data_IF_577988359231
#
_entry.id   IF_577988359231
#
_cell.length_a   1.000
_cell.length_b   1.000
_cell.length_c   1.000
_cell.angle_alpha   90.00
_cell.angle_beta   90.00
_cell.angle_gamma   90.00
#
_symmetry.space_group_name_H-M   'P 1'
#
loop_
_entity.id
_entity.type
_entity.pdbx_description
1 polymer ?
#
# COMPACT_ATOMS: atom_id res chain seq x y z
N UNK A 1 13.61 -49.02 1.80
CA UNK A 1 12.68 -48.38 1.57
C UNK A 1 12.40 -46.80 1.85
N UNK A 2 12.01 -46.22 0.71
CA UNK A 2 12.55 -44.42 0.53
C UNK A 2 11.05 -44.16 1.14
N UNK A 3 11.07 -42.76 1.82
CA UNK A 3 9.81 -41.66 2.33
C UNK A 3 11.36 -40.59 2.96
N UNK A 4 11.41 -39.84 2.37
CA UNK A 4 11.86 -38.31 2.77
C UNK A 4 10.81 -37.92 2.88
N UNK A 5 10.38 -37.20 4.24
CA UNK A 5 9.38 -36.21 4.54
C UNK A 5 10.18 -35.26 5.04
N UNK A 6 10.19 -33.67 4.32
CA UNK A 6 11.19 -32.66 4.30
C UNK A 6 10.56 -31.91 5.08
N UNK A 7 11.74 -31.62 5.99
CA UNK A 7 11.67 -30.20 7.18
C UNK A 7 11.09 -28.69 6.48
N UNK A 8 9.48 -28.45 6.54
CA UNK A 8 8.99 -27.29 6.18
C UNK A 8 9.79 -26.32 7.19
N UNK A 9 10.91 -25.75 7.16
CA UNK A 9 11.72 -24.81 7.99
C UNK A 9 10.40 -23.37 7.62
N UNK A 10 9.83 -22.89 8.91
CA UNK A 10 8.96 -21.89 8.89
C UNK A 10 10.05 -20.50 8.62
N UNK A 11 9.63 -20.09 7.23
CA UNK A 11 11.03 -18.68 7.20
C UNK A 11 10.09 -17.74 7.71
N UNK A 12 10.56 -17.36 8.89
CA UNK A 12 10.34 -16.56 9.58
C UNK A 12 10.24 -15.14 8.56
N UNK A 13 9.03 -14.00 8.46
CA UNK A 13 9.27 -12.83 7.72
C UNK A 13 10.24 -12.29 8.11
N UNK A 14 11.46 -11.89 7.21
CA UNK A 14 12.44 -10.97 7.26
C UNK A 14 11.41 -9.82 7.03
N UNK A 15 10.52 -8.64 7.61
CA UNK A 15 10.23 -7.49 7.30
C UNK A 15 10.88 -6.45 7.80
N UNK A 16 11.78 -6.89 6.77
CA UNK A 16 12.67 -5.48 6.48
C UNK A 16 11.28 -4.58 6.12
N UNK A 17 11.21 -3.35 6.55
CA UNK A 17 10.79 -2.94 6.42
C UNK A 17 12.22 -1.57 5.90
N UNK A 18 12.94 -2.22 4.80
CA UNK A 18 13.45 -1.38 4.40
C UNK A 18 12.74 -0.32 3.41
N UNK A 19 12.40 0.79 4.29
CA UNK A 19 12.43 1.87 4.02
C UNK A 19 13.82 1.94 2.32
N UNK A 20 13.10 2.34 1.31
CA UNK A 20 14.22 2.22 0.03
C UNK A 20 14.41 4.01 0.23
N UNK A 21 16.06 3.51 0.63
CA UNK A 21 17.02 4.64 1.09
C UNK A 21 17.27 5.24 -0.38
N UNK A 22 16.57 5.18 -1.26
CA UNK A 22 16.82 5.62 -2.66
C UNK A 22 15.84 5.82 -3.37
N UNK A 23 14.15 5.79 -3.65
CA UNK A 23 13.47 5.99 -4.45
C UNK A 23 13.81 6.91 -5.04
N UNK A 24 15.14 7.51 -5.59
CA UNK A 24 15.60 8.32 -6.69
C UNK A 24 14.59 8.91 -8.10
N UNK A 25 13.60 7.46 -8.14
CA UNK A 25 13.27 7.32 -9.18
C UNK A 25 11.58 7.70 -9.42
N UNK A 26 10.78 7.72 -10.31
CA UNK A 26 9.69 7.66 -10.53
C UNK A 26 9.28 6.01 -10.55
N UNK A 27 9.69 5.45 -11.46
CA UNK A 27 9.43 4.16 -11.47
C UNK A 27 9.19 3.31 -9.94
N UNK A 28 10.71 3.60 -9.32
CA UNK A 28 11.07 2.76 -7.70
C UNK A 28 9.94 3.32 -6.52
N UNK A 29 9.22 4.48 -7.12
CA UNK A 29 7.75 4.95 -6.40
C UNK A 29 6.63 4.58 -7.06
N UNK A 30 6.57 4.11 -7.98
CA UNK A 30 5.41 3.20 -8.68
C UNK A 30 5.52 1.70 -8.22
N UNK A 31 6.57 1.51 -7.96
CA UNK A 31 6.83 0.09 -7.02
C UNK A 31 6.29 0.51 -5.64
N UNK A 32 6.57 0.86 -5.09
CA UNK A 32 6.35 1.35 -3.39
C UNK A 32 4.62 1.08 -3.81
N UNK A 33 3.87 2.20 -4.47
CA UNK A 33 2.42 1.84 -4.54
C UNK A 33 1.73 1.32 -5.10
N UNK A 34 2.52 0.11 -5.84
CA UNK A 34 2.28 -1.62 -6.22
C UNK A 34 2.85 -2.53 -5.13
N UNK A 35 3.33 -2.13 -4.56
CA UNK A 35 3.47 -3.47 -3.71
C UNK A 35 2.66 -2.32 -2.46
N UNK A 36 2.02 -1.59 -2.10
CA UNK A 36 1.33 -1.30 -1.07
C UNK A 36 -0.19 -1.94 -1.41
N UNK A 37 -0.40 -1.54 -2.50
CA UNK A 37 -2.11 -1.79 -3.05
C UNK A 37 -1.71 -3.56 -2.91
N UNK A 38 -0.77 -4.20 -3.51
CA UNK A 38 -0.91 -5.52 -2.75
C UNK A 38 -0.69 -6.45 -1.38
N UNK A 39 -0.29 -5.28 -0.67
CA UNK A 39 -0.76 -5.66 1.02
C UNK A 39 -1.86 -5.44 1.36
N UNK A 40 -2.18 -4.14 1.01
CA UNK A 40 -3.72 -3.89 1.28
C UNK A 40 -4.77 -4.76 0.90
N UNK A 41 -4.70 -5.55 -0.73
CA UNK A 41 -6.01 -6.54 -1.39
C UNK A 41 -5.68 -7.84 -0.20
N UNK A 42 -4.06 -8.18 0.22
CA UNK A 42 -4.44 -9.17 0.91
C UNK A 42 -4.59 -9.14 2.29
N UNK A 43 -4.64 -7.85 2.93
CA UNK A 43 -5.29 -7.90 4.01
C UNK A 43 -6.58 -8.33 4.77
N UNK A 44 -7.83 -8.51 3.57
CA UNK A 44 -9.17 -8.96 4.05
C UNK A 44 -9.72 -7.98 4.40
N UNK A 45 -9.37 -6.87 4.56
CA UNK A 45 -10.62 -5.85 5.32
C UNK A 45 -12.00 -6.30 4.89
N UNK A 46 -12.79 -5.88 5.50
CA UNK A 46 -14.37 -6.53 5.05
C UNK A 46 -15.39 -5.24 4.48
N UNK A 47 -16.41 -4.76 4.06
CA UNK A 47 -17.81 -4.37 3.59
C UNK A 47 -17.39 -3.59 2.55
N UNK A 48 -18.77 -3.08 2.46
CA UNK A 48 -19.05 -2.64 0.51
C UNK A 48 -18.34 -1.40 0.62
N UNK A 49 -18.19 -0.35 1.65
CA UNK A 49 -16.99 0.80 1.17
C UNK A 49 -15.86 0.54 0.76
N UNK A 50 -15.22 -0.76 1.06
CA UNK A 50 -13.74 -1.34 1.18
C UNK A 50 -13.56 -2.02 -0.44
N UNK A 51 -14.45 -1.85 -1.40
CA UNK A 51 -14.20 -2.07 -2.58
C UNK A 51 -13.62 -1.24 -3.11
N UNK A 52 -14.54 0.52 -2.69
CA UNK A 52 -14.50 1.32 -3.08
C UNK A 52 -13.33 2.07 -2.77
N UNK A 53 -12.59 1.73 -1.61
CA UNK A 53 -10.90 1.62 -1.29
C UNK A 53 -10.15 1.14 -1.86
N UNK A 54 -9.97 0.04 -2.26
CA UNK A 54 -9.17 -0.95 -2.65
C UNK A 54 -9.25 -0.41 -4.77
N UNK A 55 -10.50 0.02 -4.98
CA UNK A 55 -11.00 0.45 -6.54
C UNK A 55 -9.61 2.05 -6.41
N UNK A 56 -9.89 2.87 -5.81
CA UNK A 56 -9.32 4.23 -5.54
C UNK A 56 -7.42 4.01 -5.18
N UNK A 57 -7.08 2.98 -4.60
CA UNK A 57 -5.94 2.49 -4.27
C UNK A 57 -5.37 1.63 -5.52
N UNK A 58 -6.31 0.99 -6.59
CA UNK A 58 -6.15 0.43 -7.60
C UNK A 58 -5.29 1.74 -9.09
N UNK A 59 -6.39 2.16 -8.65
CA UNK A 59 -6.38 4.04 -9.39
C UNK A 59 -5.19 4.52 -9.37
N UNK A 60 -4.64 4.34 -8.26
CA UNK A 60 -3.61 5.41 -8.02
C UNK A 60 -2.52 4.76 -7.95
N UNK A 61 -1.95 3.22 -8.28
CA UNK A 61 -1.04 2.26 -8.39
C UNK A 61 -1.00 2.47 -10.03
N UNK A 62 -2.46 2.69 -11.09
CA UNK A 62 -2.47 2.50 -12.17
C UNK A 62 -1.24 2.90 -13.03
N UNK A 63 -0.45 2.28 -13.85
CA UNK A 63 0.65 2.40 -14.48
C UNK A 63 0.16 3.63 -15.35
N UNK A 64 1.00 4.45 -15.77
CA UNK A 64 1.11 5.77 -16.74
C UNK A 64 -0.05 7.00 -16.30
N UNK A 65 -0.48 7.05 -14.98
CA UNK A 65 -1.53 7.96 -14.26
C UNK A 65 -0.49 8.92 -13.78
N UNK A 66 -0.69 10.03 -14.53
CA UNK A 66 -0.37 11.59 -13.54
C UNK A 66 0.52 11.51 -12.53
N UNK A 67 1.22 12.26 -12.07
CA UNK A 67 1.69 11.96 -10.99
C UNK A 67 0.89 12.70 -9.72
N UNK A 68 0.55 13.77 -10.44
CA UNK A 68 -0.75 14.80 -9.16
C UNK A 68 -1.46 13.92 -9.18
N UNK A 69 -2.44 13.12 -10.06
CA UNK A 69 -3.67 12.37 -10.24
C UNK A 69 -3.40 11.17 -8.65
N UNK A 70 -2.14 10.67 -9.11
CA UNK A 70 -1.79 9.45 -7.97
C UNK A 70 -1.82 9.80 -6.57
N UNK A 71 -1.39 11.53 -6.71
CA UNK A 71 -0.99 11.36 -4.86
C UNK A 71 -2.70 12.20 -4.48
N UNK A 72 -3.58 12.90 -5.46
CA UNK A 72 -4.58 13.11 -5.51
C UNK A 72 -5.62 11.76 -4.56
N UNK A 73 -5.74 10.13 -5.12
CA UNK A 73 -6.18 9.62 -5.06
C UNK A 73 -5.64 8.59 -3.82
N UNK A 74 -4.36 9.09 -3.38
CA UNK A 74 -3.46 8.55 -2.32
C UNK A 74 -4.15 9.35 -1.11
N UNK A 75 -4.12 10.46 -1.32
CA UNK A 75 -4.93 11.64 -0.75
C UNK A 75 -6.77 11.05 -0.41
N UNK A 76 -7.42 10.77 -1.18
CA UNK A 76 -8.73 10.33 -1.13
C UNK A 76 -8.34 8.78 -0.72
N UNK A 77 -7.86 8.30 -0.62
CA UNK A 77 -7.56 6.52 -0.14
C UNK A 77 -7.66 6.80 1.30
N UNK A 78 -6.52 7.91 2.19
CA UNK A 78 -5.90 8.25 3.41
C UNK A 78 -7.35 8.49 3.85
N UNK A 79 -8.38 9.25 3.22
CA UNK A 79 -9.28 10.05 4.28
C UNK A 79 -10.62 9.23 3.88
N UNK A 80 -10.72 8.32 3.06
CA UNK A 80 -11.38 7.24 3.27
C UNK A 80 -11.67 6.17 4.03
N UNK A 81 -10.19 5.85 4.44
CA UNK A 81 -9.65 4.73 5.57
C UNK A 81 -10.07 5.37 6.83
N UNK A 82 -9.89 6.88 6.97
CA UNK A 82 -10.91 7.09 8.61
C UNK A 82 -11.90 7.28 8.64
N UNK A 83 -12.63 7.60 7.42
CA UNK A 83 -14.44 7.29 7.17
C UNK A 83 -14.76 5.90 7.31
N UNK A 84 -13.95 5.24 6.95
CA UNK A 84 -14.19 3.59 6.98
C UNK A 84 -14.11 3.25 8.68
N UNK A 85 -12.91 3.75 9.64
CA UNK A 85 -12.97 3.98 10.99
C UNK A 85 -14.09 3.95 11.77
N UNK A 86 -13.98 6.07 11.36
CA UNK A 86 -15.26 5.90 12.10
C UNK A 86 -16.94 5.37 12.24
N UNK A 87 -16.87 4.63 11.04
CA UNK A 87 -18.25 3.32 10.43
C UNK A 87 -18.11 2.00 10.92
N UNK A 88 -16.98 1.99 11.47
CA UNK A 88 -16.43 0.40 11.95
C UNK A 88 -16.43 -0.28 10.98
N UNK A 89 -15.53 -0.10 9.53
CA UNK A 89 -15.47 -0.97 8.44
C UNK A 89 -14.48 -1.50 8.82
N UNK A 90 -13.58 -0.59 9.50
CA UNK A 90 -12.03 -1.16 9.36
C UNK A 90 -11.71 -0.99 10.85
N UNK A 91 -10.72 -1.57 11.51
CA UNK A 91 -10.20 -1.43 13.19
C UNK A 91 -9.15 0.16 13.07
N UNK A 92 -9.27 0.55 13.69
CA UNK A 92 -8.44 1.79 14.41
C UNK A 92 -7.00 1.59 14.06
N UNK A 93 -6.62 0.79 14.08
CA UNK A 93 -5.10 -0.02 14.21
C UNK A 93 -4.91 0.19 12.88
N UNK A 94 -6.01 -0.65 11.78
CA UNK A 94 -5.60 -0.89 10.58
C UNK A 94 -5.48 0.49 9.60
N UNK A 95 -7.06 1.35 9.74
CA UNK A 95 -6.53 2.74 9.17
C UNK A 95 -5.70 3.38 9.73
N UNK A 96 -5.36 3.58 10.72
CA UNK A 96 -3.59 4.10 10.81
C UNK A 96 -2.83 3.74 9.87
N UNK A 97 -2.95 2.56 9.85
CA UNK A 97 -2.21 1.76 8.57
C UNK A 97 -1.60 2.18 7.27
N UNK A 98 -3.03 1.85 7.00
CA UNK A 98 -3.59 2.49 5.78
C UNK A 98 -3.12 4.16 5.69
N UNK A 99 -3.79 4.72 6.30
CA UNK A 99 -3.50 6.32 6.24
C UNK A 99 -1.87 6.51 6.10
N UNK A 100 -0.58 5.95 6.99
CA UNK A 100 0.40 5.93 6.81
C UNK A 100 1.20 5.02 6.10
N UNK A 101 0.59 4.09 5.77
CA UNK A 101 1.01 4.11 3.84
C UNK A 101 0.91 4.45 2.74
N UNK A 102 -0.23 5.28 2.79
CA UNK A 102 -0.90 6.19 1.89
C UNK A 102 0.05 7.23 1.95
N UNK A 103 0.14 7.82 2.78
CA UNK A 103 1.38 9.29 3.01
C UNK A 103 2.55 9.06 2.14
N UNK A 104 2.86 7.49 3.18
CA UNK A 104 4.65 7.67 2.74
C UNK A 104 4.56 7.66 1.27
N UNK A 105 3.53 6.82 0.29
CA UNK A 105 3.65 6.53 -1.23
C UNK A 105 3.18 7.82 -1.82
N UNK A 106 2.76 8.95 -1.36
CA UNK A 106 1.86 10.21 -1.46
C UNK A 106 4.03 10.90 -1.26
N UNK A 107 4.41 10.84 -0.27
CA UNK A 107 6.01 11.37 0.16
C UNK A 107 7.09 10.70 -0.94
N UNK A 108 7.11 9.95 -1.02
CA UNK A 108 7.96 9.13 -2.40
C UNK A 108 7.39 10.00 -3.87
N UNK A 109 6.31 10.18 -4.57
CA UNK A 109 5.93 10.34 -5.46
C UNK A 109 5.97 12.41 -5.40
N UNK A 110 5.69 12.82 -4.66
CA UNK A 110 6.31 14.06 -4.41
C UNK A 110 7.75 15.05 -4.43
N UNK A 111 8.30 13.76 -3.76
CA UNK A 111 10.13 13.87 -3.88
C UNK A 111 10.76 13.78 -5.30
N UNK A 112 10.08 12.52 -6.08
CA UNK A 112 10.13 12.54 -7.48
C UNK A 112 10.06 13.60 -7.84
N UNK A 113 8.47 13.77 -8.11
CA UNK A 113 8.37 15.08 -8.68
C UNK A 113 9.07 16.09 -8.74
N UNK A 114 9.46 16.63 -7.52
CA UNK A 114 10.44 17.67 -7.25
C UNK A 114 11.86 17.45 -7.82
N UNK A 115 12.09 16.41 -8.47
CA UNK A 115 13.71 16.15 -9.42
C UNK A 115 14.51 16.39 -8.40
N UNK A 116 14.22 15.58 -6.98
CA UNK A 116 15.65 15.71 -5.90
C UNK A 116 16.05 14.07 -5.62
#
# INVERSE_FOLDING_TARGET
MAAVTARRMLIAGCLLVGAPAGATSVPDCERVVAQFEAHVAGRGLGGRDQSVLLRTLADAAAPGARMSERVTKLGEFRDRARVLEARGGVSRFDADRLARGAEAAMLCLQRVGEGR
#
